data_IF_293733258702
#
_entry.id   IF_293733258702
#
_cell.length_a   1.000
_cell.length_b   1.000
_cell.length_c   1.000
_cell.angle_alpha   90.00
_cell.angle_beta   90.00
_cell.angle_gamma   90.00
#
_symmetry.space_group_name_H-M   'P 1'
#
loop_
_entity.id
_entity.type
_entity.pdbx_description
1 polymer ?
#
# COMPACT_ATOMS: atom_id res chain seq x y z
N UNK A 1 31.38 11.71 1.61
CA UNK A 1 30.18 12.01 1.21
C UNK A 1 29.72 13.14 1.20
N UNK A 2 29.22 13.27 2.91
CA UNK A 2 28.33 13.98 4.06
C UNK A 2 28.93 15.35 4.21
N UNK A 3 28.88 16.09 3.72
CA UNK A 3 29.32 17.70 4.46
C UNK A 3 28.57 17.81 5.54
N UNK A 4 29.40 18.05 6.69
CA UNK A 4 28.38 18.97 7.89
C UNK A 4 27.73 19.74 7.77
N UNK A 5 28.32 20.75 6.85
CA UNK A 5 27.79 22.23 6.75
C UNK A 5 26.93 22.26 5.72
N UNK A 6 25.92 22.90 5.76
CA UNK A 6 24.67 23.13 5.01
C UNK A 6 23.25 22.11 4.89
N UNK A 7 22.65 22.93 3.93
CA UNK A 7 21.48 21.79 4.28
C UNK A 7 21.06 20.94 3.22
N UNK A 8 20.16 19.87 3.20
CA UNK A 8 19.89 18.58 1.55
C UNK A 8 18.20 19.06 1.39
N UNK A 9 17.75 19.43 0.46
CA UNK A 9 16.45 19.69 0.20
C UNK A 9 15.94 18.49 -0.58
N UNK A 10 14.70 18.27 -0.33
CA UNK A 10 14.07 17.28 -1.32
C UNK A 10 12.62 17.78 -1.69
N UNK A 11 12.39 17.24 -2.63
CA UNK A 11 10.37 17.32 -2.46
C UNK A 11 9.87 15.39 -2.73
N UNK A 12 8.85 16.16 -1.62
CA UNK A 12 7.72 14.32 -1.93
C UNK A 12 6.64 14.78 -2.50
N UNK A 13 6.33 14.52 -3.02
CA UNK A 13 4.57 14.45 -3.61
C UNK A 13 3.92 14.74 -2.34
N UNK A 14 3.73 13.78 -1.42
CA UNK A 14 2.99 14.02 -0.46
C UNK A 14 3.08 15.01 0.98
N UNK A 15 4.22 15.11 0.89
CA UNK A 15 5.14 15.57 2.47
C UNK A 15 5.33 17.41 1.86
N UNK A 16 5.54 17.17 0.58
CA UNK A 16 6.18 18.03 0.00
C UNK A 16 7.52 19.07 -0.08
N UNK A 17 8.14 20.39 -0.04
CA UNK A 17 9.52 20.55 0.07
C UNK A 17 10.18 19.88 1.93
N UNK A 18 11.02 19.36 1.87
CA UNK A 18 11.70 18.80 3.24
C UNK A 18 12.76 19.32 2.94
N UNK A 19 13.58 20.04 4.36
CA UNK A 19 14.62 20.58 4.11
C UNK A 19 15.53 19.97 5.74
N UNK A 20 16.32 19.62 5.51
CA UNK A 20 17.18 18.52 6.60
C UNK A 20 18.94 19.17 7.14
N UNK A 21 19.23 19.52 8.13
CA UNK A 21 20.64 20.10 8.11
C UNK A 21 21.56 19.08 7.67
N UNK A 22 22.85 19.47 7.54
CA UNK A 22 23.61 18.07 6.88
C UNK A 22 24.42 17.57 8.29
N UNK A 23 24.21 18.17 9.09
CA UNK A 23 24.95 17.89 10.48
C UNK A 23 24.19 16.96 11.20
N UNK A 24 22.58 16.55 10.58
CA UNK A 24 21.80 15.80 11.22
C UNK A 24 21.79 14.22 10.44
N UNK A 25 22.75 14.59 9.42
CA UNK A 25 23.10 13.30 8.48
C UNK A 25 24.18 12.52 8.81
N UNK A 26 23.58 11.51 9.44
CA UNK A 26 25.44 10.49 9.67
C UNK A 26 25.68 9.78 8.90
N UNK A 27 27.56 9.27 8.67
CA UNK A 27 27.81 8.34 7.89
C UNK A 27 26.92 7.10 7.93
N UNK A 28 26.87 6.42 6.40
CA UNK A 28 26.69 5.22 6.76
C UNK A 28 27.17 3.71 5.64
N UNK A 29 27.26 3.48 6.14
CA UNK A 29 28.59 2.21 5.48
C UNK A 29 27.54 1.38 4.08
N UNK A 30 28.04 2.02 2.76
CA UNK A 30 27.68 1.66 1.68
C UNK A 30 28.01 0.14 1.06
N UNK A 31 29.16 -0.41 1.40
CA UNK A 31 29.36 -1.32 1.23
C UNK A 31 29.98 -2.23 2.41
N UNK A 32 29.61 -3.62 2.31
CA UNK A 32 30.11 -4.34 3.57
C UNK A 32 31.11 -4.76 3.35
N UNK A 33 32.40 -5.28 4.18
CA UNK A 33 33.05 -6.07 4.33
C UNK A 33 33.41 -6.93 3.14
N UNK A 34 32.53 -7.68 3.05
CA UNK A 34 32.35 -9.04 1.89
C UNK A 34 32.08 -8.56 0.39
N UNK A 35 32.15 -7.08 0.22
CA UNK A 35 32.22 -6.26 -0.84
C UNK A 35 30.88 -6.72 -1.52
N UNK A 36 29.73 -7.24 -0.49
CA UNK A 36 28.38 -6.34 -1.15
C UNK A 36 27.70 -4.94 -0.72
N UNK A 37 26.50 -4.48 -1.36
CA UNK A 37 26.21 -3.24 -1.28
C UNK A 37 25.15 -3.64 0.56
N UNK A 38 24.95 -2.44 1.10
CA UNK A 38 23.73 -2.42 2.11
C UNK A 38 22.62 -1.64 1.10
N UNK A 39 21.74 -1.69 1.88
CA UNK A 39 20.44 -1.35 1.25
C UNK A 39 20.37 -0.21 0.64
N UNK A 40 21.02 0.72 1.73
CA UNK A 40 20.79 2.36 1.17
C UNK A 40 21.79 2.46 0.42
N UNK A 41 22.62 2.08 -0.27
CA UNK A 41 23.37 2.23 -1.53
C UNK A 41 23.12 1.33 -2.64
N UNK A 42 22.72 0.26 -2.47
CA UNK A 42 21.80 -0.86 -3.56
C UNK A 42 20.68 -0.18 -3.98
N UNK A 43 19.60 0.40 -3.27
CA UNK A 43 18.45 1.16 -3.75
C UNK A 43 18.74 1.85 -4.63
N UNK A 44 19.59 3.23 -4.61
CA UNK A 44 20.05 4.13 -5.28
C UNK A 44 20.65 3.89 -6.61
N UNK A 45 21.63 2.99 -6.88
CA UNK A 45 22.13 2.59 -7.97
C UNK A 45 21.48 1.70 -8.80
N UNK A 46 20.44 0.56 -8.21
CA UNK A 46 19.56 -0.35 -8.92
C UNK A 46 18.23 0.67 -9.62
N UNK A 47 17.83 1.46 -8.51
CA UNK A 47 16.38 2.77 -8.92
C UNK A 47 17.18 3.31 -10.40
N UNK A 48 18.29 4.15 -9.87
CA UNK A 48 18.93 4.71 -11.60
C UNK A 48 19.22 3.57 -12.88
N UNK A 49 20.06 2.46 -12.68
CA UNK A 49 20.18 1.51 -13.69
C UNK A 49 18.61 1.15 -14.18
N UNK A 50 17.51 0.97 -13.38
CA UNK A 50 16.38 0.40 -14.03
C UNK A 50 15.69 1.49 -14.42
N UNK A 51 15.69 2.84 -14.22
CA UNK A 51 15.50 4.12 -14.91
C UNK A 51 14.23 4.39 -13.94
N UNK A 52 13.80 3.90 -12.63
CA UNK A 52 13.12 4.16 -12.21
C UNK A 52 12.53 5.91 -11.97
N UNK A 53 11.34 6.06 -12.05
CA UNK A 53 10.99 7.61 -12.53
C UNK A 53 10.06 8.23 -11.01
N UNK A 54 10.04 7.33 -10.57
CA UNK A 54 9.05 7.20 -8.99
C UNK A 54 9.40 6.39 -7.93
N UNK A 55 9.70 7.23 -6.41
CA UNK A 55 9.74 5.95 -5.53
C UNK A 55 8.82 6.12 -5.08
N UNK A 56 7.97 4.85 -4.59
CA UNK A 56 7.05 4.90 -3.73
C UNK A 56 7.26 3.74 -2.54
N UNK A 57 6.87 4.27 -0.89
CA UNK A 57 7.44 3.43 -0.40
C UNK A 57 6.74 4.02 1.29
N UNK A 58 6.69 3.46 1.82
CA UNK A 58 6.77 4.29 3.88
C UNK A 58 7.32 5.13 4.10
N UNK A 59 6.33 6.09 5.09
CA UNK A 59 6.71 7.47 5.44
C UNK A 59 8.18 7.31 6.69
N UNK A 60 8.10 6.19 7.03
CA UNK A 60 9.45 5.83 7.54
C UNK A 60 10.76 5.81 7.02
N UNK A 61 10.96 6.08 5.59
CA UNK A 61 12.07 6.31 4.89
C UNK A 61 12.35 8.22 4.82
N UNK A 62 11.24 9.00 4.78
CA UNK A 62 11.34 10.09 4.98
C UNK A 62 12.81 10.85 5.55
N UNK A 63 13.34 9.77 6.89
CA UNK A 63 14.89 10.72 7.47
C UNK A 63 15.53 10.10 6.83
N UNK A 64 15.58 9.01 5.83
CA UNK A 64 16.48 8.64 5.23
C UNK A 64 16.95 8.85 3.66
N UNK A 65 15.57 9.49 3.09
CA UNK A 65 15.71 10.25 1.94
C UNK A 65 17.18 11.02 1.86
N UNK A 66 17.35 11.96 2.16
CA UNK A 66 18.48 13.41 2.46
C UNK A 66 19.68 12.27 2.32
N UNK A 67 19.78 11.08 2.32
CA UNK A 67 21.30 10.36 2.64
C UNK A 67 21.19 9.85 0.63
N UNK A 68 20.08 9.49 0.24
CA UNK A 68 20.14 8.85 -0.98
C UNK A 68 20.30 9.82 -2.02
N UNK A 69 19.49 11.56 -1.39
CA UNK A 69 19.45 12.39 -2.56
C UNK A 69 21.43 12.82 -2.55
N UNK A 70 21.78 13.10 -1.31
CA UNK A 70 23.71 12.87 -1.80
C UNK A 70 24.38 12.00 -2.62
N UNK A 71 23.77 10.63 -2.02
CA UNK A 71 23.82 9.70 -3.27
C UNK A 71 24.31 10.24 -5.17
N UNK A 72 22.48 10.17 -5.42
CA UNK A 72 22.02 10.63 -6.72
C UNK A 72 23.33 12.15 -7.03
N UNK A 73 23.63 12.82 -6.33
CA UNK A 73 23.94 14.09 -6.84
C UNK A 73 25.63 13.30 -6.58
N UNK A 74 26.05 12.94 -5.87
CA UNK A 74 27.65 12.62 -5.84
C UNK A 74 28.26 11.97 -7.15
N UNK A 75 26.85 10.88 -7.63
CA UNK A 75 27.28 10.08 -8.99
C UNK A 75 26.46 11.18 -10.68
N UNK A 76 26.72 12.16 -9.75
CA UNK A 76 25.48 13.30 -10.83
C UNK A 76 24.52 12.63 -11.49
N UNK A 77 23.65 11.79 -10.86
CA UNK A 77 22.32 11.27 -11.28
C UNK A 77 21.35 12.37 -10.90
N UNK A 78 19.94 11.94 -12.02
CA UNK A 78 19.37 12.60 -11.68
C UNK A 78 17.97 11.99 -10.24
N UNK A 79 17.70 12.46 -9.48
CA UNK A 79 17.16 11.86 -8.73
C UNK A 79 15.27 12.06 -8.96
N UNK A 80 14.96 10.56 -8.42
CA UNK A 80 13.39 10.11 -8.94
C UNK A 80 12.33 10.97 -8.07
N UNK A 81 11.56 10.75 -8.01
CA UNK A 81 10.03 11.78 -7.60
C UNK A 81 10.08 10.72 -5.92
N UNK A 82 9.78 11.42 -5.05
CA UNK A 82 9.79 10.49 -3.84
C UNK A 82 8.43 10.79 -3.40
N UNK A 83 7.31 9.60 -3.22
CA UNK A 83 5.90 9.20 -2.89
C UNK A 83 6.17 8.38 -1.61
N UNK A 84 6.02 9.09 -0.47
CA UNK A 84 5.97 8.24 0.92
C UNK A 84 4.64 8.56 1.60
N UNK A 85 4.12 7.09 1.43
CA UNK A 85 2.88 6.33 1.89
C UNK A 85 3.04 6.65 3.54
N UNK A 86 1.20 7.21 3.94
CA UNK A 86 1.54 7.46 5.44
C UNK A 86 1.64 5.64 6.05
N UNK A 87 1.98 5.85 7.24
CA UNK A 87 1.52 4.32 7.70
C UNK A 87 0.53 3.96 8.36
N UNK A 88 0.02 2.73 8.01
CA UNK A 88 -0.95 1.91 7.83
C UNK A 88 -0.77 1.13 9.40
N UNK A 89 -2.34 1.34 10.57
CA UNK A 89 -2.25 1.55 11.98
C UNK A 89 -3.73 0.62 12.04
N UNK A 90 -3.72 -0.09 13.54
CA UNK A 90 -4.64 -0.59 13.80
C UNK A 90 -5.71 0.76 14.41
N UNK A 91 -6.70 -0.41 14.55
CA UNK A 91 -7.82 0.76 15.38
C UNK A 91 -7.20 1.54 16.68
N UNK A 92 -6.34 1.09 17.64
CA UNK A 92 -5.92 1.31 18.39
C UNK A 92 -4.46 2.31 18.24
N UNK A 93 -4.85 2.76 16.95
CA UNK A 93 -3.02 3.63 16.19
C UNK A 93 -2.10 2.89 16.59
N UNK A 94 -1.71 1.62 16.76
CA UNK A 94 -0.35 0.91 16.35
C UNK A 94 0.09 0.64 14.71
N UNK A 95 1.05 0.58 14.53
CA UNK A 95 1.44 0.04 13.61
C UNK A 95 0.93 -1.51 13.47
N UNK A 96 0.30 -1.50 12.12
CA UNK A 96 -0.01 -2.79 11.90
C UNK A 96 0.93 -3.98 11.61
N UNK A 97 0.94 -4.93 11.93
CA UNK A 97 1.92 -5.92 11.85
C UNK A 97 1.40 -7.08 11.66
N UNK A 98 1.92 -8.07 11.03
CA UNK A 98 2.17 -9.72 10.17
C UNK A 98 1.48 -10.72 11.72
N UNK A 99 1.40 -9.86 13.41
CA UNK A 99 0.70 -10.73 14.40
C UNK A 99 -0.56 -10.00 14.36
N UNK A 100 -1.69 -9.54 13.53
CA UNK A 100 -2.80 -8.60 14.10
C UNK A 100 -4.21 -10.03 13.14
N UNK A 101 -3.50 -10.81 12.52
CA UNK A 101 -4.47 -11.95 11.75
C UNK A 101 -4.65 -11.60 10.03
N UNK A 102 -4.46 -10.46 10.04
CA UNK A 102 -5.42 -9.32 8.80
C UNK A 102 -4.31 -8.81 8.18
N UNK A 103 -3.12 -8.97 8.12
CA UNK A 103 -1.82 -8.49 7.58
C UNK A 103 -0.95 -8.83 6.46
N UNK A 104 -1.67 -9.78 5.72
CA UNK A 104 -1.50 -10.35 4.51
C UNK A 104 -2.31 -10.64 3.40
N UNK A 105 -2.17 -10.36 2.03
CA UNK A 105 -3.40 -10.46 0.77
C UNK A 105 -4.38 -11.97 0.95
N UNK A 106 -3.42 -12.84 0.66
CA UNK A 106 -3.72 -14.37 1.72
C UNK A 106 -4.57 -14.37 2.80
N UNK A 107 -4.28 -13.84 4.13
CA UNK A 107 -5.14 -13.95 5.40
C UNK A 107 -6.66 -13.20 5.17
N UNK A 108 -6.61 -12.51 3.98
CA UNK A 108 -7.89 -11.85 3.78
C UNK A 108 -8.70 -12.83 2.53
N UNK A 109 -8.11 -13.19 1.53
CA UNK A 109 -8.52 -14.22 0.49
C UNK A 109 -9.55 -15.81 1.74
N UNK A 110 -8.22 -16.11 2.37
CA UNK A 110 -8.90 -17.01 3.25
C UNK A 110 -10.18 -17.08 3.77
N UNK A 111 -10.39 -15.74 4.63
CA UNK A 111 -11.24 -15.15 4.89
C UNK A 111 -12.64 -14.94 3.69
N UNK A 112 -12.41 -14.64 2.65
CA UNK A 112 -13.57 -14.80 1.60
C UNK A 112 -13.74 -13.57 1.34
N UNK A 113 -12.71 -12.82 1.49
CA UNK A 113 -12.83 -11.28 0.76
C UNK A 113 -12.17 -11.45 -0.89
N UNK A 114 -13.24 -10.78 -1.17
CA UNK A 114 -12.81 -10.66 -3.17
C UNK A 114 -11.80 -9.73 -2.92
N UNK A 115 -10.55 -10.42 -4.22
CA UNK A 115 -9.76 -9.26 -4.73
C UNK A 115 -9.89 -7.79 -5.02
N UNK A 116 -11.22 -8.36 -5.73
CA UNK A 116 -11.74 -6.47 -5.96
C UNK A 116 -12.02 -5.72 -4.83
N UNK A 117 -12.63 -6.39 -3.81
CA UNK A 117 -12.65 -5.35 -2.64
C UNK A 117 -11.46 -5.13 -1.70
N UNK A 118 -9.93 -5.74 -1.76
CA UNK A 118 -9.36 -5.95 -1.21
C UNK A 118 -8.44 -4.28 -1.67
N UNK A 119 -8.34 -4.59 -3.04
CA UNK A 119 -8.03 -3.83 -3.95
C UNK A 119 -8.57 -2.44 -3.65
N UNK A 120 -9.90 -2.03 -3.66
CA UNK A 120 -10.55 -1.11 -3.70
C UNK A 120 -10.54 -0.65 -1.99
N UNK A 121 -10.51 -0.95 -0.89
CA UNK A 121 -10.16 -0.87 0.14
C UNK A 121 -8.96 -0.35 0.54
N UNK A 122 -7.71 -1.10 0.03
CA UNK A 122 -6.63 -0.43 0.07
C UNK A 122 -6.13 0.16 -0.64
N UNK A 123 -6.75 1.12 -1.80
CA UNK A 123 -6.71 2.63 -2.66
C UNK A 123 -7.02 3.11 -1.69
N UNK A 124 -8.25 3.26 -0.83
CA UNK A 124 -8.80 3.98 0.03
C UNK A 124 -7.96 4.27 1.01
N UNK A 125 -6.68 3.29 1.35
CA UNK A 125 -6.59 3.55 2.83
C UNK A 125 -4.90 4.83 2.71
N UNK A 126 -5.69 5.60 3.26
CA UNK A 126 -4.99 7.05 3.00
C UNK A 126 -4.90 7.94 1.84
N UNK A 127 -5.85 7.48 0.50
CA UNK A 127 -6.19 8.17 -0.38
C UNK A 127 -7.40 8.63 -0.63
N UNK A 128 -7.79 9.80 -1.01
CA UNK A 128 -9.33 10.35 -0.99
C UNK A 128 -9.85 10.37 -2.97
N UNK A 129 -10.80 9.56 -2.64
CA UNK A 129 -11.15 10.13 -4.38
C UNK A 129 -11.73 11.85 -4.16
N UNK A 130 -11.98 12.64 -5.59
CA UNK A 130 -12.18 13.54 -5.40
C UNK A 130 -14.13 13.75 -5.65
N UNK A 131 -14.53 12.50 -5.28
CA UNK A 131 -16.13 11.99 -5.75
C UNK A 131 -16.52 11.49 -4.15
N UNK A 132 -17.28 11.96 -3.88
CA UNK A 132 -18.20 10.93 -2.80
C UNK A 132 -18.79 9.79 -2.72
N UNK A 133 -17.96 8.65 -3.40
CA UNK A 133 -17.85 7.50 -3.59
C UNK A 133 -16.79 6.67 -3.27
N UNK A 134 -17.13 5.55 -2.85
CA UNK A 134 -16.26 4.62 -1.77
C UNK A 134 -16.16 3.09 -2.60
N UNK A 135 -16.95 2.76 -3.49
CA UNK A 135 -16.73 1.38 -4.55
C UNK A 135 -16.29 1.67 -6.28
N UNK A 136 -15.27 1.51 -6.44
CA UNK A 136 -15.15 1.09 -7.79
C UNK A 136 -14.81 -0.16 -8.16
N UNK A 137 -15.14 -0.06 -9.21
CA UNK A 137 -14.41 -0.98 -10.27
C UNK A 137 -12.57 -1.26 -10.19
N UNK A 138 -11.99 -1.63 -10.70
CA UNK A 138 -10.26 -2.05 -10.70
C UNK A 138 -10.32 -0.67 -12.27
N UNK A 139 -10.18 -0.61 -13.22
CA UNK A 139 -10.87 0.35 -14.24
C UNK A 139 -11.01 1.61 -13.84
N UNK A 140 -12.12 1.89 -12.96
CA UNK A 140 -12.34 3.14 -12.27
C UNK A 140 -11.63 3.40 -11.55
N UNK A 141 -10.81 2.81 -10.70
CA UNK A 141 -9.40 3.09 -10.02
C UNK A 141 -8.68 3.94 -10.78
N UNK A 142 -8.20 2.80 -11.72
CA UNK A 142 -7.21 3.38 -12.81
C UNK A 142 -7.15 4.84 -13.57
N UNK A 143 -8.54 4.93 -13.46
CA UNK A 143 -8.83 5.99 -14.43
C UNK A 143 -8.74 7.23 -13.26
N UNK A 144 -9.25 7.45 -12.18
CA UNK A 144 -9.65 8.41 -11.07
C UNK A 144 -8.23 8.35 -10.12
N UNK A 145 -7.75 7.24 -10.03
CA UNK A 145 -6.30 7.19 -8.77
C UNK A 145 -5.20 8.49 -8.89
N UNK A 146 -5.25 9.36 -8.06
CA UNK A 146 -3.98 10.80 -8.01
C UNK A 146 -3.38 9.84 -6.75
N UNK A 147 -2.12 9.73 -6.99
CA UNK A 147 -1.08 10.01 -5.73
C UNK A 147 -1.15 11.19 -5.28
N UNK A 148 -0.86 12.50 -5.48
CA UNK A 148 -1.05 13.39 -4.86
C UNK A 148 -2.04 13.75 -4.01
N UNK A 149 -3.40 12.86 -4.22
CA UNK A 149 -4.46 12.93 -2.75
C UNK A 149 -4.41 11.96 -1.95
N UNK A 150 -3.08 11.58 -2.07
CA UNK A 150 -2.50 10.60 -0.56
C UNK A 150 -2.51 11.87 0.50
N UNK A 151 -2.79 10.96 1.66
CA UNK A 151 -2.77 11.60 2.88
C UNK A 151 -1.69 12.06 3.62
N UNK A 152 -1.25 12.85 4.31
CA UNK A 152 -0.49 12.54 5.05
C UNK A 152 -0.39 12.27 6.66
N UNK A 153 -1.97 12.22 6.90
CA UNK A 153 -2.40 11.53 8.10
C UNK A 153 -2.03 9.85 8.04
N UNK A 154 -1.47 9.24 8.79
CA UNK A 154 -1.70 7.65 9.31
C UNK A 154 -2.75 7.26 9.07
N UNK A 155 -3.19 6.39 8.12
CA UNK A 155 -4.58 5.44 7.75
C UNK A 155 -4.92 4.33 8.69
N UNK A 156 -6.09 4.11 9.20
CA UNK A 156 -6.50 3.28 10.07
C UNK A 156 -7.38 1.67 9.24
N UNK A 157 -6.35 0.54 9.16
CA UNK A 157 -7.15 -0.51 9.06
C UNK A 157 -8.60 -1.21 9.72
N UNK A 158 -9.25 -0.15 8.96
CA UNK A 158 -10.62 -0.91 9.33
C UNK A 158 -11.59 -2.51 8.94
N UNK A 159 -11.85 -3.52 9.26
CA UNK A 159 -12.19 -4.58 8.88
C UNK A 159 -13.45 -4.61 8.60
N UNK A 160 -13.87 -4.03 9.52
CA UNK A 160 -15.91 -3.49 9.27
C UNK A 160 -16.15 -2.28 7.98
N UNK A 161 -15.42 -2.03 7.67
CA UNK A 161 -15.66 -1.03 6.63
C UNK A 161 -14.67 -2.02 5.04
N UNK A 162 -13.96 -2.83 5.19
CA UNK A 162 -13.70 -4.14 4.55
C UNK A 162 -14.85 -4.51 4.15
N UNK A 163 -15.17 -5.32 5.12
CA UNK A 163 -16.67 -6.07 5.03
C UNK A 163 -18.14 -6.02 4.29
N UNK A 164 -17.70 -4.57 4.51
CA UNK A 164 -19.22 -3.92 4.01
C UNK A 164 -18.86 -3.25 2.46
N UNK A 165 -17.56 -3.11 1.99
CA UNK A 165 -17.32 -3.49 0.71
C UNK A 165 -17.41 -4.53 -0.07
N UNK A 166 -16.95 -5.34 0.87
CA UNK A 166 -17.03 -6.57 0.28
C UNK A 166 -18.36 -7.56 -0.01
N UNK A 167 -19.39 -6.93 1.22
CA UNK A 167 -20.66 -7.43 0.79
C UNK A 167 -21.35 -6.44 -0.17
N UNK A 168 -20.90 -4.81 -1.15
CA UNK A 168 -21.61 -4.08 -1.93
C UNK A 168 -20.88 -5.10 -3.23
N UNK A 169 -19.70 -5.73 -2.67
CA UNK A 169 -19.18 -6.29 -4.51
C UNK A 169 -20.16 -7.66 -4.53
N UNK A 170 -20.02 -8.25 -3.69
CA UNK A 170 -20.86 -9.46 -3.76
C UNK A 170 -21.82 -9.15 -4.36
N UNK A 171 -23.29 -8.55 -3.57
CA UNK A 171 -24.49 -8.03 -4.24
C UNK A 171 -24.29 -7.60 -5.68
N UNK A 172 -22.99 -7.10 -6.12
CA UNK A 172 -23.53 -6.40 -7.29
C UNK A 172 -23.40 -7.56 -8.23
N UNK A 173 -22.41 -8.68 -8.46
CA UNK A 173 -22.17 -9.89 -8.93
C UNK A 173 -23.54 -10.36 -9.55
N UNK A 174 -23.13 -10.64 -11.11
CA UNK A 174 -24.40 -11.61 -11.70
C UNK A 174 -24.44 -12.96 -11.10
N UNK A 175 -25.47 -13.25 -10.97
CA UNK A 175 -26.05 -15.24 -10.46
C UNK A 175 -24.81 -16.03 -10.35
N UNK A 176 -24.33 -16.21 -12.13
CA UNK A 176 -23.47 -17.01 -11.99
C UNK A 176 -22.43 -17.18 -11.38
N UNK A 177 -22.10 -15.97 -11.56
CA UNK A 177 -20.32 -15.05 -10.39
C UNK A 177 -20.71 -15.66 -9.18
N UNK A 178 -21.87 -15.19 -8.88
CA UNK A 178 -22.30 -15.28 -7.16
C UNK A 178 -21.92 -16.86 -6.55
N UNK A 179 -22.20 -17.75 -8.15
CA UNK A 179 -22.96 -19.11 -7.23
C UNK A 179 -21.45 -19.65 -7.21
N UNK A 180 -20.68 -19.67 -7.97
CA UNK A 180 -19.25 -19.96 -8.59
C UNK A 180 -18.19 -19.53 -6.98
N UNK A 181 -18.70 -18.69 -6.51
CA UNK A 181 -18.07 -18.08 -5.19
C UNK A 181 -18.73 -18.96 -3.80
N UNK A 182 -20.54 -18.85 -4.05
CA UNK A 182 -20.76 -19.15 -2.86
C UNK A 182 -20.95 -21.15 -2.58
N UNK A 183 -21.25 -21.69 -3.78
CA UNK A 183 -21.31 -23.32 -3.42
C UNK A 183 -20.52 -24.07 -3.20
N UNK A 184 -19.26 -23.47 -3.25
CA UNK A 184 -18.08 -23.86 -2.30
C UNK A 184 -18.09 -23.97 -0.54
N UNK A 185 -18.60 -22.75 -0.25
CA UNK A 185 -18.75 -22.37 1.27
C UNK A 185 -20.63 -23.20 1.50
N UNK A 186 -21.38 -22.90 0.51
CA UNK A 186 -21.98 -23.59 1.54
C UNK A 186 -22.00 -25.48 1.23
N UNK A 187 -21.49 -25.58 0.29
CA UNK A 187 -21.45 -27.55 0.73
C UNK A 187 -20.58 -27.62 1.78
N UNK A 188 -19.36 -27.23 2.49
CA UNK A 188 -18.62 -27.24 3.49
C UNK A 188 -19.54 -26.91 5.19
N UNK A 189 -20.32 -26.26 4.55
CA UNK A 189 -21.29 -25.94 6.02
C UNK A 189 -22.50 -26.98 5.74
N UNK A 190 -23.46 -26.89 5.12
CA UNK A 190 -24.38 -27.75 4.75
C UNK A 190 -24.13 -29.37 4.54
N UNK A 191 -24.64 -29.92 5.83
CA UNK A 191 -24.40 -31.62 6.05
C UNK A 191 -25.46 -32.20 5.49
N UNK A 192 -26.89 -31.80 5.38
CA UNK A 192 -27.97 -31.93 5.01
C UNK A 192 -28.18 -31.96 3.56
N UNK A 193 -28.94 -33.02 3.39
CA UNK A 193 -29.62 -33.26 1.77
C UNK A 193 -30.54 -32.10 1.51
N UNK A 194 -30.37 -31.11 1.39
CA UNK A 194 -30.62 -29.67 0.26
C UNK A 194 -30.60 -29.58 -0.73
N UNK A 195 -31.02 -28.18 -1.24
CA UNK A 195 -31.16 -27.79 -2.75
C UNK A 195 -30.11 -26.36 -2.03
N UNK A 196 -28.72 -26.79 -2.54
CA UNK A 196 -27.53 -26.09 -2.07
C UNK A 196 -28.09 -24.56 -2.83
N UNK A 197 -28.10 -24.46 -4.37
CA UNK A 197 -28.35 -23.82 -4.97
C UNK A 197 -29.42 -22.67 -4.30
N UNK A 198 -30.77 -23.29 -3.83
CA UNK A 198 -32.02 -22.46 -3.45
C UNK A 198 -31.11 -21.44 -2.05
N UNK A 199 -30.34 -22.68 -1.38
CA UNK A 199 -29.43 -21.91 0.30
C UNK A 199 -28.73 -20.95 -0.85
N UNK A 200 -27.67 -21.34 -0.98
CA UNK A 200 -27.26 -19.70 -2.23
C UNK A 200 -27.88 -18.58 -2.61
N UNK A 201 -29.07 -19.16 -3.17
CA UNK A 201 -29.68 -17.75 -3.73
C UNK A 201 -30.17 -16.77 -2.96
N UNK A 202 -30.84 -17.81 -2.02
CA UNK A 202 -31.43 -16.66 -0.76
C UNK A 202 -30.08 -16.00 0.30
N UNK A 203 -29.09 -16.40 0.33
CA UNK A 203 -27.87 -15.55 1.12
C UNK A 203 -27.24 -14.52 -0.03
N UNK A 204 -27.89 -14.53 -1.16
CA UNK A 204 -27.44 -13.44 -1.99
C UNK A 204 -28.14 -11.87 -1.35
N UNK A 205 -29.28 -12.08 -0.66
CA UNK A 205 -29.86 -10.85 -0.29
C UNK A 205 -29.50 -9.54 0.66
#
# INVERSE_FOLDING_TARGET
>A
LFRSEGTTTFHDAIYGDIEVDNAELDDMILIKTDGYPTYNFANVVDDHLQEITHVVRGNEYLSSAPKYNRLYEAFGWEVPEYVHCPTITDENHKKLSKRCGHSSVEDLLDQGFLPEAIINFVALLGWSPTEDREIFSLKELEEVFDYHHISKSPAVFDIVKLRWMNGEYIKAMDMDAYMEHALPVVKEVVTKDYDLKKIAELLKT
#
